data_IF_595150728924
#
_entry.id   IF_595150728924
#
_cell.length_a   1.000
_cell.length_b   1.000
_cell.length_c   1.000
_cell.angle_alpha   90.00
_cell.angle_beta   90.00
_cell.angle_gamma   90.00
#
_symmetry.space_group_name_H-M   'P 1'
#
loop_
_entity.id
_entity.type
_entity.pdbx_description
1 polymer ?
#
# COMPACT_ATOMS: atom_id res chain seq x y z
N UNK A 1 13.19 11.71 -11.83
CA UNK A 1 12.75 10.82 -12.19
C UNK A 1 12.14 11.58 -13.81
N UNK A 2 11.81 10.20 -14.60
CA UNK A 2 10.93 10.88 -15.81
C UNK A 2 9.17 10.21 -15.18
N UNK A 3 8.31 10.67 -14.72
CA UNK A 3 7.29 10.35 -14.33
C UNK A 3 6.79 9.36 -15.65
N UNK A 4 6.22 8.01 -16.01
CA UNK A 4 5.42 7.62 -16.63
C UNK A 4 3.80 7.75 -16.66
N UNK A 5 3.13 8.42 -17.51
CA UNK A 5 1.70 8.98 -18.09
C UNK A 5 1.58 7.49 -18.12
N UNK A 6 0.04 7.15 -16.86
CA UNK A 6 -0.73 6.06 -17.52
C UNK A 6 -1.88 6.41 -17.85
N UNK A 7 -2.19 7.31 -17.38
CA UNK A 7 -3.78 7.44 -18.07
C UNK A 7 -4.19 9.12 -18.24
N UNK A 8 -5.31 9.67 -19.09
CA UNK A 8 -5.72 10.66 -18.73
C UNK A 8 -7.06 11.11 -18.17
N UNK A 9 -7.60 11.55 -17.05
CA UNK A 9 -8.79 11.48 -16.69
C UNK A 9 -9.31 12.62 -16.33
N UNK A 10 -10.34 13.13 -17.12
CA UNK A 10 -10.60 14.55 -16.90
C UNK A 10 -9.88 15.67 -17.19
N UNK A 11 -8.98 15.33 -18.50
CA UNK A 11 -8.10 16.08 -18.55
C UNK A 11 -6.71 16.11 -17.46
N UNK A 12 -6.57 15.31 -16.77
CA UNK A 12 -5.91 15.36 -16.03
C UNK A 12 -4.35 14.33 -16.17
N UNK A 13 -3.41 14.29 -16.08
CA UNK A 13 -2.85 13.29 -16.28
C UNK A 13 -2.41 12.71 -15.34
N UNK A 14 -2.63 11.52 -15.28
CA UNK A 14 -2.31 10.54 -14.14
C UNK A 14 -1.03 9.63 -14.48
N UNK A 15 0.07 9.54 -13.46
CA UNK A 15 1.33 8.99 -13.92
C UNK A 15 1.26 8.01 -12.49
N UNK A 16 2.85 6.80 -13.12
CA UNK A 16 2.46 5.86 -12.14
C UNK A 16 3.50 6.39 -10.95
N UNK A 17 3.18 6.02 -9.63
CA UNK A 17 3.77 6.29 -8.56
C UNK A 17 4.20 5.35 -7.54
N UNK A 18 3.75 3.52 -8.11
CA UNK A 18 4.16 2.93 -7.31
C UNK A 18 3.35 1.50 -7.74
N UNK A 19 4.38 -0.30 -8.06
CA UNK A 19 3.56 -0.73 -8.87
C UNK A 19 3.49 -1.84 -6.95
N UNK A 20 2.28 -2.06 -7.08
CA UNK A 20 2.12 -3.08 -6.06
C UNK A 20 1.84 -4.81 -5.98
N UNK A 21 1.60 -4.82 -7.53
CA UNK A 21 0.98 -6.23 -7.65
C UNK A 21 1.32 -6.11 -9.20
N UNK A 22 2.49 -7.38 -9.74
CA UNK A 22 2.32 -7.43 -11.22
C UNK A 22 2.34 -8.85 -11.37
N UNK A 23 2.18 -9.27 -12.92
CA UNK A 23 2.28 -10.22 -13.44
C UNK A 23 3.05 -10.43 -14.73
N UNK A 24 3.99 -11.31 -14.74
CA UNK A 24 5.10 -11.14 -16.05
C UNK A 24 5.04 -10.12 -16.56
N UNK A 25 5.54 -9.25 -15.70
CA UNK A 25 5.93 -7.87 -15.64
C UNK A 25 4.67 -6.63 -16.24
N UNK A 26 3.84 -7.13 -15.96
CA UNK A 26 2.49 -6.38 -16.35
C UNK A 26 2.15 -5.56 -15.20
N UNK A 27 1.88 -4.57 -15.07
CA UNK A 27 0.87 -4.15 -13.64
C UNK A 27 0.18 -4.34 -13.60
N UNK A 28 -0.41 -5.17 -12.51
CA UNK A 28 -2.05 -5.42 -12.11
C UNK A 28 -3.02 -4.63 -11.18
N UNK A 29 -2.18 -3.94 -10.05
CA UNK A 29 -2.40 -3.35 -8.88
C UNK A 29 -1.65 -2.91 -8.65
N UNK A 30 -1.95 -1.07 -8.85
CA UNK A 30 -0.62 0.11 -8.83
C UNK A 30 -1.60 1.19 -8.60
N UNK A 31 -0.75 2.07 -7.93
CA UNK A 31 -0.70 3.71 -7.55
C UNK A 31 -0.35 4.49 -8.68
N UNK A 32 -1.45 5.35 -8.52
CA UNK A 32 -0.71 6.70 -9.46
C UNK A 32 -1.08 8.04 -8.99
N UNK A 33 -0.24 9.05 -9.49
CA UNK A 33 -0.58 10.56 -8.76
C UNK A 33 -0.51 11.36 -10.19
N UNK A 34 -1.55 12.41 -9.86
CA UNK A 34 -1.84 13.44 -10.54
C UNK A 34 -0.62 13.93 -10.42
N UNK A 35 -0.09 15.38 -10.99
CA UNK A 35 0.81 16.90 -10.58
C UNK A 35 0.04 17.34 -9.06
N UNK A 36 -1.19 17.37 -8.70
CA UNK A 36 -1.50 17.79 -7.87
C UNK A 36 -1.45 16.73 -6.34
N UNK A 37 -0.72 15.69 -6.24
CA UNK A 37 -0.51 14.52 -5.42
C UNK A 37 -1.59 14.15 -5.11
N UNK A 38 -2.83 13.92 -5.72
CA UNK A 38 -3.92 13.27 -5.52
C UNK A 38 -3.49 12.08 -6.30
N UNK A 39 -3.96 10.75 -5.03
CA UNK A 39 -3.78 9.22 -5.23
C UNK A 39 -4.89 9.13 -6.18
N UNK A 40 -4.48 8.02 -7.44
CA UNK A 40 -5.40 7.10 -7.63
C UNK A 40 -5.05 5.56 -7.28
N UNK A 41 -5.73 4.86 -7.69
CA UNK A 41 -5.59 3.44 -8.07
C UNK A 41 -5.97 2.60 -9.14
N UNK A 42 -5.09 2.15 -9.32
CA UNK A 42 -5.45 0.94 -11.11
C UNK A 42 -5.63 -0.45 -10.66
N UNK A 43 -6.44 -1.09 -11.15
CA UNK A 43 -7.24 -2.70 -11.43
C UNK A 43 -6.58 -2.91 -13.06
N UNK A 44 -5.80 -3.66 -13.40
CA UNK A 44 -6.08 -4.87 -14.63
C UNK A 44 -7.17 -5.40 -14.20
N UNK A 45 -8.01 -5.22 -15.37
CA UNK A 45 -9.14 -6.18 -14.84
C UNK A 45 -9.19 -7.21 -16.56
N UNK A 46 -8.02 -7.08 -17.53
CA UNK A 46 -8.05 -7.65 -18.59
C UNK A 46 -6.81 -7.03 -19.30
N UNK A 47 -5.53 -8.04 -19.69
CA UNK A 47 -4.62 -8.27 -19.75
C UNK A 47 -4.22 -7.79 -21.23
N UNK A 48 -5.34 -8.80 -21.67
CA UNK A 48 -5.42 -8.84 -23.52
C UNK A 48 -5.85 -7.73 -24.00
N UNK A 49 -6.95 -7.27 -23.32
CA UNK A 49 -7.77 -5.90 -23.63
C UNK A 49 -7.24 -4.75 -23.56
N UNK A 50 -6.10 -4.81 -22.40
CA UNK A 50 -5.77 -3.51 -21.61
C UNK A 50 -6.65 -2.71 -20.88
N UNK A 51 -7.75 -3.53 -20.31
CA UNK A 51 -8.99 -2.72 -19.81
C UNK A 51 -8.31 -2.90 -18.19
N UNK A 52 -8.84 -1.28 -17.88
CA UNK A 52 -8.59 -0.96 -16.29
C UNK A 52 -9.77 -0.60 -15.41
N UNK A 53 -9.69 -0.68 -14.34
CA UNK A 53 -11.09 0.24 -13.49
C UNK A 53 -9.64 0.99 -12.44
N UNK A 54 -10.04 2.55 -12.85
CA UNK A 54 -9.12 3.66 -12.28
C UNK A 54 -10.21 3.83 -11.09
N UNK A 55 -9.66 4.42 -9.82
CA UNK A 55 -10.52 5.23 -8.72
C UNK A 55 -9.73 5.57 -8.26
N UNK A 56 -10.11 7.53 -8.22
CA UNK A 56 -9.72 8.38 -6.91
C UNK A 56 -9.63 7.83 -5.50
N UNK A 57 -8.22 7.90 -5.04
CA UNK A 57 -8.56 7.27 -2.91
C UNK A 57 -8.06 8.50 -2.66
N UNK A 58 -8.21 8.30 -1.59
CA UNK A 58 -7.67 9.78 -0.35
C UNK A 58 -6.65 8.98 0.17
N UNK A 59 -5.52 9.72 0.74
CA UNK A 59 -4.30 9.80 0.77
C UNK A 59 -4.67 9.06 2.10
N UNK A 60 -5.25 8.66 3.43
CA UNK A 60 -5.77 7.61 4.10
C UNK A 60 -6.13 6.62 3.30
N UNK A 61 -6.65 6.29 2.63
CA UNK A 61 -6.92 5.03 1.94
C UNK A 61 -5.97 4.15 1.14
N UNK A 62 -4.85 5.07 0.87
CA UNK A 62 -3.74 4.89 0.51
C UNK A 62 -2.97 3.92 1.70
N UNK A 63 -2.47 4.90 2.66
CA UNK A 63 -1.85 4.30 4.19
C UNK A 63 -3.08 2.55 4.26
N UNK A 64 -4.01 2.83 4.47
CA UNK A 64 -5.38 1.78 5.16
C UNK A 64 -4.64 0.35 4.06
N UNK A 65 -5.13 0.93 2.85
CA UNK A 65 -4.30 -0.50 1.47
C UNK A 65 -3.07 -0.82 1.57
N UNK A 66 -1.51 -0.35 2.13
CA UNK A 66 -0.72 -0.58 2.05
C UNK A 66 -0.30 -1.33 3.30
N UNK A 67 -0.70 -1.09 4.52
CA UNK A 67 -1.17 -1.57 5.90
C UNK A 67 -1.50 -2.91 6.04
N UNK A 68 -2.74 -3.52 5.27
CA UNK A 68 -3.53 -4.05 5.09
C UNK A 68 -4.83 -3.69 5.95
N UNK A 69 -5.18 -2.42 6.35
CA UNK A 69 -6.10 -2.36 7.35
C UNK A 69 -7.24 -2.58 6.85
N UNK A 70 -7.71 -2.43 4.90
CA UNK A 70 -8.86 -2.35 4.33
C UNK A 70 -8.50 -3.21 3.65
N UNK A 71 -9.34 -4.37 3.03
CA UNK A 71 -9.62 -5.24 1.85
C UNK A 71 -9.30 -4.42 0.58
N UNK A 72 -8.76 -4.87 -0.20
CA UNK A 72 -8.20 -4.28 -1.66
C UNK A 72 -9.57 -3.83 -2.22
N UNK A 73 -10.66 -4.75 -2.24
CA UNK A 73 -11.28 -4.74 -3.10
C UNK A 73 -12.14 -3.72 -2.19
N UNK A 74 -12.46 -3.19 -1.06
CA UNK A 74 -13.29 -2.38 -0.55
C UNK A 74 -12.12 -0.79 -0.79
N UNK A 75 -11.18 -1.03 -0.98
CA UNK A 75 -11.02 0.68 -1.37
C UNK A 75 -11.75 1.34 -2.21
N UNK A 76 -11.82 0.49 -3.29
CA UNK A 76 -12.29 0.48 -4.88
C UNK A 76 -13.66 0.73 -3.94
N UNK A 77 -14.30 -0.04 -3.70
CA UNK A 77 -16.26 0.04 -3.70
C UNK A 77 -16.48 1.27 -2.65
N UNK A 78 -15.56 1.62 -1.61
CA UNK A 78 -15.42 2.92 -0.86
C UNK A 78 -15.74 3.99 -1.70
N UNK A 79 -15.71 3.90 -2.77
CA UNK A 79 -15.59 5.55 -3.44
C UNK A 79 -17.13 5.30 -4.75
N UNK A 80 -17.40 6.75 -4.90
CA UNK A 80 -18.81 7.34 -5.92
C UNK A 80 -19.01 6.77 -7.33
N UNK A 81 -17.38 7.05 -7.43
CA UNK A 81 -17.50 6.57 -9.12
C UNK A 81 -16.47 5.60 -9.38
N UNK A 82 -15.73 5.33 -10.57
CA UNK A 82 -14.61 4.92 -10.99
C UNK A 82 -14.71 5.13 -12.61
N UNK A 83 -13.59 4.93 -13.17
CA UNK A 83 -13.03 4.96 -14.48
C UNK A 83 -12.80 3.93 -14.93
N UNK A 84 -13.69 3.48 -16.25
CA UNK A 84 -13.39 2.39 -16.99
C UNK A 84 -12.40 2.68 -17.64
N UNK A 85 -11.21 2.02 -18.22
CA UNK A 85 -10.27 2.47 -19.32
C UNK A 85 -10.30 1.12 -20.11
N UNK A 86 -10.08 1.39 -20.93
CA UNK A 86 -9.68 0.78 -22.65
C UNK A 86 -8.41 1.19 -23.28
N UNK A 87 -7.23 1.11 -23.28
CA UNK A 87 -6.00 1.01 -23.52
C UNK A 87 -6.08 1.41 -25.18
N UNK A 88 -5.63 2.69 -25.78
CA UNK A 88 -5.05 2.75 -26.97
C UNK A 88 -3.91 2.50 -27.31
N UNK A 89 -3.39 2.42 -28.79
CA UNK A 89 -2.01 2.14 -29.03
C UNK A 89 -1.48 3.69 -28.79
N UNK A 90 -2.03 4.78 -28.19
CA UNK A 90 -1.23 6.04 -27.40
C UNK A 90 -2.13 6.14 -25.94
N UNK A 91 -1.83 6.58 -25.39
CA UNK A 91 -2.27 7.09 -23.99
C UNK A 91 -3.59 8.05 -24.43
N UNK A 92 -3.24 8.69 -25.60
CA UNK A 92 -4.18 9.72 -25.96
C UNK A 92 -5.44 9.47 -26.80
N UNK A 93 -5.32 7.81 -27.31
CA UNK A 93 -6.58 6.81 -27.64
C UNK A 93 -7.16 6.26 -26.81
N UNK A 94 -6.82 6.51 -25.51
CA UNK A 94 -7.97 5.38 -24.27
C UNK A 94 -8.89 5.88 -24.61
N UNK A 95 -9.81 4.90 -24.33
CA UNK A 95 -11.38 5.21 -24.27
C UNK A 95 -11.65 4.63 -22.95
N UNK A 96 -12.36 6.03 -21.93
CA UNK A 96 -12.00 6.80 -20.27
C UNK A 96 -13.78 6.90 -20.15
N UNK A 97 -14.53 6.07 -19.67
CA UNK A 97 -16.23 6.29 -19.33
C UNK A 97 -15.75 6.28 -17.82
N UNK A 98 -16.59 7.10 -17.08
CA UNK A 98 -16.75 7.34 -15.55
C UNK A 98 -18.12 6.45 -15.70
N UNK A 99 -18.20 5.87 -14.25
CA UNK A 99 -19.79 5.51 -14.11
C UNK A 99 -19.51 5.33 -12.55
N UNK A 100 -20.56 5.23 -11.96
CA UNK A 100 -21.15 4.93 -10.49
C UNK A 100 -20.64 3.63 -10.03
N UNK A 101 -20.15 3.85 -8.95
CA UNK A 101 -19.54 2.71 -8.01
C UNK A 101 -20.67 1.45 -8.20
N UNK A 102 -21.74 1.72 -8.49
CA UNK A 102 -22.89 0.69 -8.08
C UNK A 102 -22.86 -0.40 -9.68
N UNK A 103 -22.06 0.09 -10.47
CA UNK A 103 -22.09 -0.28 -11.92
C UNK A 103 -20.66 -1.58 -11.79
N UNK A 104 -19.76 -1.22 -11.16
CA UNK A 104 -18.78 -2.23 -10.83
C UNK A 104 -19.00 -3.40 -11.07
N UNK A 105 -18.63 -4.03 -12.32
CA UNK A 105 -18.92 -6.21 -12.59
C UNK A 105 -17.45 -6.57 -11.32
N UNK A 106 -18.45 -7.12 -9.73
CA UNK A 106 -17.67 -7.51 -8.89
C UNK A 106 -16.56 -8.97 -9.30
N UNK A 107 -17.23 -9.17 -10.65
CA UNK A 107 -16.09 -10.10 -10.79
C UNK A 107 -14.77 -10.04 -11.13
N UNK A 108 -14.78 -8.76 -11.82
CA UNK A 108 -13.35 -8.02 -12.27
C UNK A 108 -12.13 -7.63 -10.58
N UNK A 109 -12.66 -7.58 -9.36
CA UNK A 109 -12.21 -7.17 -8.42
C UNK A 109 -11.78 -8.10 -7.62
N UNK A 110 -10.64 -7.38 -7.07
CA UNK A 110 -9.87 -8.71 -6.01
C UNK A 110 -10.75 -9.38 -4.87
N UNK A 111 -10.25 -10.22 -4.90
CA UNK A 111 -11.01 -11.64 -3.83
C UNK A 111 -12.11 -11.01 -2.88
N UNK A 112 -12.50 -11.53 -2.50
CA UNK A 112 -13.26 -10.60 -0.81
C UNK A 112 -12.71 -10.97 0.33
N UNK A 113 -12.17 -9.89 0.94
CA UNK A 113 -11.53 -9.97 1.89
C UNK A 113 -9.97 -9.98 2.17
N UNK A 114 -9.65 -9.94 0.67
CA UNK A 114 -7.88 -9.83 0.21
C UNK A 114 -7.29 -8.74 0.62
N UNK A 115 -6.66 -9.13 1.87
CA UNK A 115 -5.63 -7.87 1.98
C UNK A 115 -4.46 -7.65 1.74
N UNK A 116 -3.88 -6.61 1.48
CA UNK A 116 -2.24 -6.31 0.41
C UNK A 116 -1.18 -7.02 1.77
N UNK A 117 -0.29 -7.66 1.15
CA UNK A 117 0.47 -7.66 2.44
C UNK A 117 2.02 -7.35 1.94
N UNK A 118 3.01 -7.09 2.31
CA UNK A 118 4.14 -6.52 1.87
C UNK A 118 5.28 -7.63 2.33
N UNK A 119 5.44 -8.02 0.83
CA UNK A 119 6.22 -9.35 0.52
C UNK A 119 7.68 -8.76 -0.23
N UNK A 120 8.13 -8.02 -1.06
CA UNK A 120 8.87 -7.73 -1.58
C UNK A 120 9.27 -6.58 -1.01
N UNK A 121 11.25 -6.50 -0.93
CA UNK A 121 11.66 -5.45 -0.28
C UNK A 121 11.50 -4.14 -1.01
N UNK A 122 11.64 -3.48 -2.31
CA UNK A 122 11.14 -2.54 -2.61
C UNK A 122 10.20 -1.97 -2.82
N UNK A 123 9.08 -2.56 -1.91
CA UNK A 123 7.70 -2.17 -2.00
C UNK A 123 7.74 -1.57 -0.54
N UNK A 124 8.68 -2.77 0.50
CA UNK A 124 8.75 -2.03 1.93
C UNK A 124 9.36 -1.02 1.81
N UNK A 125 10.30 -0.77 1.02
CA UNK A 125 11.07 0.79 1.06
C UNK A 125 10.27 1.95 0.24
N UNK A 126 9.34 1.50 -0.44
CA UNK A 126 8.05 2.75 -0.97
C UNK A 126 7.17 2.71 0.46
N UNK A 127 6.94 1.90 0.65
CA UNK A 127 6.09 2.06 1.97
C UNK A 127 6.48 2.83 3.27
N UNK A 128 7.93 2.10 3.55
CA UNK A 128 8.62 3.20 4.76
C UNK A 128 8.75 4.50 4.47
N UNK A 129 8.85 5.03 3.04
CA UNK A 129 9.25 6.82 2.52
C UNK A 129 7.70 6.88 2.27
N UNK A 130 6.44 6.66 2.01
CA UNK A 130 5.35 6.61 2.33
C UNK A 130 5.02 7.15 3.48
N UNK A 131 5.16 6.81 4.55
CA UNK A 131 4.68 6.83 5.90
C UNK A 131 5.32 7.89 6.45
N UNK A 132 7.41 8.08 6.06
CA UNK A 132 7.56 9.23 6.14
C UNK A 132 6.82 10.67 5.94
N UNK A 133 6.43 10.69 5.03
CA UNK A 133 6.16 11.78 4.09
C UNK A 133 4.23 11.86 5.07
N UNK A 134 3.72 10.93 4.38
CA UNK A 134 2.32 10.60 5.38
C UNK A 134 2.31 11.48 6.96
N UNK A 135 3.09 10.90 7.60
CA UNK A 135 3.48 11.46 9.07
C UNK A 135 3.68 12.79 9.18
N UNK A 136 5.15 12.97 8.19
CA UNK A 136 5.48 14.30 8.10
C UNK A 136 4.83 15.59 7.82
N UNK A 137 3.46 15.33 7.02
CA UNK A 137 2.47 16.21 6.55
C UNK A 137 1.64 17.12 7.74
N UNK A 138 1.64 16.10 8.95
CA UNK A 138 1.33 16.42 10.11
C UNK A 138 2.04 18.02 10.92
N UNK A 139 3.33 17.84 10.40
CA UNK A 139 4.22 19.36 11.04
C UNK A 139 3.91 20.70 10.23
N UNK A 140 3.54 20.59 9.30
CA UNK A 140 2.66 21.80 8.10
C UNK A 140 1.45 21.96 9.29
N UNK A 141 0.46 20.39 9.21
CA UNK A 141 -1.01 21.42 9.63
C UNK A 141 -0.81 21.57 10.90
N UNK A 142 -0.14 21.20 12.26
CA UNK A 142 -0.11 21.98 13.07
C UNK A 142 0.19 23.42 12.82
N UNK A 143 1.22 23.61 12.35
CA UNK A 143 1.40 25.04 12.27
C UNK A 143 0.22 26.19 11.69
N UNK A 144 -0.49 25.35 10.47
CA UNK A 144 -1.32 25.76 9.40
C UNK A 144 -2.87 26.34 10.66
N UNK A 145 -3.25 24.61 11.38
CA UNK A 145 -4.02 24.94 12.33
C UNK A 145 -3.77 26.20 13.27
N UNK A 146 -2.87 26.56 14.11
CA UNK A 146 -1.99 27.84 14.84
C UNK A 146 -2.53 28.76 13.99
N UNK A 147 -2.63 28.85 12.74
CA UNK A 147 -2.97 30.07 12.03
C UNK A 147 -4.34 30.55 10.88
N UNK A 148 -5.23 28.84 11.42
CA UNK A 148 -6.19 29.35 10.61
C UNK A 148 -7.47 29.56 11.70
N UNK A 149 -7.00 29.48 13.12
CA UNK A 149 -8.17 29.67 14.08
C UNK A 149 -8.36 31.01 14.14
N UNK A 150 -8.40 31.82 12.90
CA UNK A 150 -8.97 33.23 12.80
C UNK A 150 -9.38 33.48 11.58
N UNK A 151 -10.00 32.49 10.69
CA UNK A 151 -11.24 32.49 9.62
C UNK A 151 -11.36 31.52 8.86
N UNK A 152 -12.59 30.66 8.84
CA UNK A 152 -13.15 29.87 8.14
C UNK A 152 -13.16 28.43 8.20
N UNK A 153 -14.35 28.10 8.30
CA UNK A 153 -15.36 26.33 8.04
C UNK A 153 -14.19 25.44 7.35
N UNK A 154 -13.47 24.50 7.48
CA UNK A 154 -13.35 23.40 7.19
C UNK A 154 -14.40 22.52 6.68
N UNK A 155 -14.24 22.04 5.58
CA UNK A 155 -14.92 20.95 4.90
C UNK A 155 -15.26 19.56 5.62
N UNK A 156 -16.19 18.63 5.61
CA UNK A 156 -16.26 18.14 6.41
C UNK A 156 -14.96 16.82 5.93
N UNK A 157 -14.83 16.73 4.92
CA UNK A 157 -14.32 15.32 4.64
C UNK A 157 -12.29 16.06 4.74
N UNK A 158 -12.03 17.15 5.27
CA UNK A 158 -10.71 17.28 5.48
C UNK A 158 -10.76 17.07 7.33
N UNK A 159 -11.67 17.38 8.03
CA UNK A 159 -12.43 17.53 9.06
C UNK A 159 -12.30 15.81 9.48
N UNK A 160 -12.38 14.99 8.42
CA UNK A 160 -12.78 13.41 9.06
C UNK A 160 -11.02 13.12 8.56
N UNK A 161 -10.31 13.25 7.52
CA UNK A 161 -8.82 13.02 7.86
C UNK A 161 -8.19 13.25 9.13
N UNK A 162 -8.20 14.17 9.54
CA UNK A 162 -7.59 15.15 10.50
C UNK A 162 -8.13 13.90 12.12
N UNK A 163 -9.25 13.97 12.19
CA UNK A 163 -10.45 13.00 13.04
C UNK A 163 -9.48 11.55 13.07
N UNK A 164 -9.68 10.84 11.81
CA UNK A 164 -8.74 9.55 11.63
C UNK A 164 -7.07 9.33 11.84
N UNK A 165 -6.16 10.66 11.31
CA UNK A 165 -5.24 10.94 11.50
C UNK A 165 -4.42 10.65 13.42
N UNK A 166 -5.33 11.78 14.11
CA UNK A 166 -5.09 11.53 14.89
C UNK A 166 -5.34 10.58 16.48
N UNK A 167 -6.48 10.20 15.92
CA UNK A 167 -6.79 8.34 16.46
C UNK A 167 -5.64 7.52 16.27
N UNK A 168 -4.82 6.89 15.08
CA UNK A 168 -3.83 6.15 14.84
C UNK A 168 -2.66 6.55 15.61
N UNK A 169 -2.05 7.88 15.79
CA UNK A 169 -1.16 8.25 16.48
C UNK A 169 -1.06 8.43 17.96
N UNK A 170 -2.43 8.16 18.86
CA UNK A 170 -2.75 7.83 20.24
C UNK A 170 -2.47 6.20 20.60
N UNK A 171 -2.73 5.82 19.44
CA UNK A 171 -2.49 3.87 19.30
C UNK A 171 -1.40 3.53 19.35
N UNK A 172 -0.28 4.49 18.47
CA UNK A 172 0.88 4.40 17.80
C UNK A 172 2.13 4.77 19.60
N UNK A 173 1.32 6.19 20.02
CA UNK A 173 1.86 6.47 21.71
C UNK A 173 1.89 5.63 22.95
N UNK A 174 0.59 4.83 22.39
CA UNK A 174 0.09 3.50 23.65
C UNK A 174 1.05 2.47 23.38
N UNK A 175 1.33 2.07 22.54
CA UNK A 175 2.19 0.75 22.12
C UNK A 175 3.67 0.92 22.35
N UNK A 176 3.94 2.83 22.05
CA UNK A 176 5.71 2.93 22.85
C UNK A 176 5.46 3.20 23.93
N UNK A 177 4.48 3.83 24.81
CA UNK A 177 4.52 4.08 26.44
C UNK A 177 4.06 2.61 27.12
N UNK A 178 4.25 1.43 26.64
CA UNK A 178 4.47 0.42 27.42
C UNK A 178 5.35 -0.83 27.48
N UNK A 179 6.59 0.11 26.61
CA UNK A 179 8.20 -0.77 26.93
C UNK A 179 8.69 0.47 27.42
N UNK A 180 8.76 1.02 29.17
CA UNK A 180 9.75 1.02 29.89
C UNK A 180 9.99 0.61 31.10
N UNK A 181 10.43 -0.79 31.32
CA UNK A 181 10.31 -0.91 32.65
C UNK A 181 11.69 -0.33 33.60
N UNK A 182 10.79 0.97 34.33
CA UNK A 182 11.46 1.31 35.06
C UNK A 182 11.66 0.51 36.29
N UNK A 183 13.02 -0.31 36.61
CA UNK A 183 13.06 -0.65 37.94
C UNK A 183 14.66 -0.62 38.28
N UNK A 184 15.23 0.33 39.40
CA UNK A 184 16.60 0.13 39.61
C UNK A 184 17.34 -0.49 40.47
N UNK A 185 18.86 -0.92 39.93
CA UNK A 185 19.96 -1.60 40.81
C UNK A 185 19.57 -1.33 42.14
N UNK A 186 20.16 -2.25 43.23
CA UNK A 186 21.14 -2.53 44.05
C UNK A 186 21.66 -3.86 44.32
N UNK A 187 23.19 -4.25 43.76
CA UNK A 187 23.76 -4.80 44.61
C UNK A 187 23.77 -6.15 44.88
N UNK A 188 24.53 -7.22 44.28
CA UNK A 188 25.59 -7.99 45.05
C UNK A 188 25.44 -9.17 46.03
N UNK A 189 25.65 -10.64 45.07
CA UNK A 189 26.34 -11.74 45.36
C UNK A 189 25.45 -13.02 45.98
N UNK A 190 25.40 -14.30 44.94
CA UNK A 190 26.03 -15.27 45.70
C UNK A 190 25.50 -16.71 44.53
N UNK A 191 26.56 -17.37 44.00
CA UNK A 191 26.03 -18.38 43.32
C UNK A 191 24.58 -19.30 43.90
N UNK A 192 24.87 -20.34 42.82
CA UNK A 192 24.01 -21.78 42.61
C UNK A 192 23.60 -21.94 41.44
N UNK A 193 24.24 -22.86 40.44
CA UNK A 193 24.13 -23.67 39.53
C UNK A 193 22.49 -24.31 39.24
N UNK A 194 22.69 -24.49 37.70
CA UNK A 194 22.05 -25.87 36.93
C UNK A 194 20.68 -25.16 36.42
N UNK A 195 20.58 -25.03 34.86
CA UNK A 195 19.66 -25.63 33.66
C UNK A 195 18.35 -24.97 33.65
N UNK A 196 18.48 -23.94 32.24
CA UNK A 196 17.83 -24.91 31.01
C UNK A 196 17.36 -23.69 30.16
N UNK A 197 17.73 -24.42 28.73
CA UNK A 197 17.35 -23.93 27.09
C UNK A 197 17.52 -22.49 26.82
N UNK A 198 18.28 -22.53 26.21
CA UNK A 198 19.24 -21.58 25.04
C UNK A 198 18.85 -22.52 23.90
N UNK A 199 18.41 -21.78 22.76
CA UNK A 199 18.26 -22.15 20.88
C UNK A 199 16.59 -22.10 20.71
N UNK A 200 17.16 -21.11 19.31
CA UNK A 200 17.67 -20.78 18.57
C UNK A 200 17.50 -19.70 17.46
N UNK A 201 18.02 -18.96 16.94
CA UNK A 201 17.95 -17.91 16.00
C UNK A 201 17.76 -18.91 14.34
N UNK A 202 17.17 -18.26 13.50
CA UNK A 202 16.85 -18.73 12.23
C UNK A 202 17.58 -17.49 11.63
N UNK A 203 18.46 -18.04 10.86
CA UNK A 203 19.38 -17.11 10.04
C UNK A 203 18.60 -17.82 8.40
N UNK A 204 18.20 -16.98 7.07
CA UNK A 204 18.20 -17.51 5.96
C UNK A 204 19.36 -16.95 5.45
N UNK A 205 19.50 -18.10 4.51
CA UNK A 205 20.67 -18.09 3.60
C UNK A 205 20.36 -17.78 2.37
N UNK A 206 21.23 -16.74 1.48
CA UNK A 206 20.77 -16.63 0.25
C UNK A 206 22.00 -17.87 -0.60
N UNK A 207 20.95 -18.94 -1.48
CA UNK A 207 22.06 -19.60 -2.63
C UNK A 207 21.12 -19.41 -4.22
N UNK A 208 22.34 -18.47 -4.42
CA UNK A 208 22.06 -18.06 -6.30
C UNK A 208 23.59 -19.47 -5.94
N UNK A 209 22.98 -20.02 -7.24
CA UNK A 209 23.89 -21.09 -8.06
C UNK A 209 23.28 -21.99 -9.18
N UNK A 210 23.54 -21.46 -10.49
CA UNK A 210 23.11 -22.50 -11.86
C UNK A 210 24.24 -23.53 -11.80
N UNK A 211 23.74 -24.93 -12.01
CA UNK A 211 24.14 -25.44 -13.09
C UNK A 211 23.95 -27.08 -13.16
N UNK A 212 22.77 -27.19 -14.41
CA UNK A 212 22.89 -28.13 -15.35
C UNK A 212 23.36 -29.89 -14.86
N UNK A 213 22.21 -30.69 -15.87
CA UNK A 213 22.51 -32.09 -16.32
C UNK A 213 22.78 -33.08 -15.37
N UNK A 214 21.50 -33.82 -15.70
CA UNK A 214 21.78 -35.69 -15.60
C UNK A 214 20.81 -36.41 -15.99
N UNK A 215 20.16 -37.06 -16.83
CA UNK A 215 19.46 -38.15 -16.85
C UNK A 215 19.82 -39.54 -15.97
N UNK A 216 18.65 -39.94 -15.54
CA UNK A 216 18.80 -41.47 -15.23
C UNK A 216 17.61 -42.31 -15.60
N UNK A 217 17.03 -42.99 -16.17
CA UNK A 217 15.77 -43.84 -16.52
C UNK A 217 16.11 -44.95 -15.29
N UNK A 218 14.84 -45.24 -14.30
CA UNK A 218 14.57 -46.62 -14.34
C UNK A 218 13.12 -46.86 -14.62
N UNK A 219 13.13 -47.96 -14.76
CA UNK A 219 11.66 -48.91 -15.29
C UNK A 219 10.68 -49.39 -14.01
N UNK A 220 9.57 -50.14 -14.17
CA UNK A 220 9.62 -51.53 -13.92
C UNK A 220 7.65 -50.99 -13.36
N UNK A 221 6.95 -51.21 -14.26
CA UNK A 221 6.33 -52.77 -15.05
C UNK A 221 5.36 -53.30 -13.96
N UNK A 222 3.77 -53.02 -14.88
CA UNK A 222 2.87 -54.31 -15.24
C UNK A 222 2.39 -53.97 -16.81
#
# INVERSE_FOLDING_TARGET
MNKELCFILDNKNIYLDHILVDYEYVPIFFLCKDDECQYYLALCTDIENGEYIVVKISLLSVYNLLHGNIAMRDVILNQKIFWKVVSGDEIKNDIVNEYPIDYINHQDLPEKDAKFKILQKHIKEYVQKFDKEFFASEQYDKEKSIKLNLEDIICDEELANIKCKTYFLKQTKHEIDIKEPKQKFPYSNKDDSVSSLINEEYSYRENNSNIDICETKISYAA
#
